data_IF_444831272833
#
_entry.id   IF_444831272833
#
_cell.length_a   1.000
_cell.length_b   1.000
_cell.length_c   1.000
_cell.angle_alpha   90.00
_cell.angle_beta   90.00
_cell.angle_gamma   90.00
#
_symmetry.space_group_name_H-M   'P 1'
#
loop_
_entity.id
_entity.type
_entity.pdbx_description
1 polymer ?
#
# COMPACT_ATOMS: atom_id res chain seq x y z
N UNK A 1 -13.27 -0.54 -3.16
CA UNK A 1 -12.23 -0.21 -4.42
C UNK A 1 -10.83 -0.52 -3.55
N UNK A 2 -11.10 -0.49 -1.87
CA UNK A 2 -9.97 -0.89 -1.14
C UNK A 2 -8.77 -2.02 -1.42
N UNK A 3 -9.15 -3.08 -2.30
CA UNK A 3 -8.50 -4.52 -2.59
C UNK A 3 -7.41 -3.96 -3.27
N UNK A 4 -7.90 -3.05 -4.47
CA UNK A 4 -6.90 -2.32 -5.78
C UNK A 4 -5.83 -1.70 -5.12
N UNK A 5 -6.51 -0.74 -4.29
CA UNK A 5 -5.72 0.29 -3.41
C UNK A 5 -4.09 0.02 -2.85
N UNK A 6 -4.76 -1.66 -2.36
CA UNK A 6 -3.37 -2.56 -1.98
C UNK A 6 -2.60 -2.93 -2.32
N UNK A 7 -3.15 -3.35 -3.48
CA UNK A 7 -2.14 -4.31 -4.61
C UNK A 7 -1.54 -2.98 -5.44
N UNK A 8 -1.60 -1.57 -5.44
CA UNK A 8 -1.03 -0.38 -6.17
C UNK A 8 -0.36 -0.30 -5.28
N UNK A 9 -0.41 0.31 -3.76
CA UNK A 9 0.69 0.54 -2.57
C UNK A 9 1.80 -0.55 -2.82
N UNK A 10 1.17 -1.60 -2.52
CA UNK A 10 2.20 -2.39 -2.44
C UNK A 10 3.56 -2.74 -3.86
N UNK A 11 2.80 -2.46 -5.16
CA UNK A 11 3.46 -2.24 -5.96
C UNK A 11 4.42 -0.78 -6.09
N UNK A 12 3.92 0.13 -5.45
CA UNK A 12 4.15 1.52 -5.54
C UNK A 12 5.84 1.54 -4.80
N UNK A 13 5.66 0.30 -3.79
CA UNK A 13 6.71 0.60 -2.46
C UNK A 13 7.56 -0.30 -3.26
N UNK A 14 7.52 -1.63 -3.64
CA UNK A 14 8.59 -2.34 -4.00
C UNK A 14 9.30 -1.44 -5.50
N UNK A 15 8.44 -0.78 -6.29
CA UNK A 15 8.82 0.21 -7.08
C UNK A 15 10.51 0.98 -6.99
N UNK A 16 10.16 1.43 -5.18
CA UNK A 16 11.67 2.59 -4.51
C UNK A 16 12.72 1.22 -4.94
N UNK A 17 13.87 2.43 -5.38
CA UNK A 17 15.20 1.72 -4.91
C UNK A 17 15.96 0.94 -4.09
N UNK A 18 15.37 1.52 -2.93
CA UNK A 18 16.07 1.35 -1.42
C UNK A 18 15.11 0.02 -0.85
N UNK A 19 14.15 -0.50 -1.68
CA UNK A 19 13.57 -1.56 -1.41
C UNK A 19 13.69 -3.29 -2.20
N UNK A 20 15.06 -3.70 -1.58
CA UNK A 20 15.36 -4.86 -1.89
C UNK A 20 14.89 -6.20 -1.61
N UNK A 21 13.84 -6.36 -0.85
CA UNK A 21 13.03 -7.52 -0.64
C UNK A 21 11.75 -7.27 -1.10
N UNK A 22 10.86 -8.28 -0.94
CA UNK A 22 8.89 -8.46 -1.44
C UNK A 22 8.49 -8.36 0.27
N UNK A 23 7.68 -7.86 0.60
CA UNK A 23 6.63 -7.38 1.43
C UNK A 23 4.97 -7.25 0.58
N UNK A 24 4.42 -8.25 2.04
CA UNK A 24 3.04 -8.50 2.02
C UNK A 24 2.39 -7.51 2.70
N UNK A 25 1.07 -7.42 2.60
CA UNK A 25 -0.27 -6.81 3.68
C UNK A 25 0.19 -8.10 5.02
N UNK A 26 0.48 -6.78 5.76
CA UNK A 26 0.31 -7.51 7.43
C UNK A 26 -1.01 -7.02 7.88
N UNK A 27 -1.43 -5.90 7.94
CA UNK A 27 -2.39 -4.82 8.65
C UNK A 27 -3.07 -4.17 7.75
N UNK A 28 -4.21 -3.48 7.93
CA UNK A 28 -4.79 -2.49 7.15
C UNK A 28 -5.90 -2.15 8.42
N UNK A 29 -5.62 -0.96 8.29
CA UNK A 29 -6.22 0.04 9.27
C UNK A 29 -6.35 1.32 8.67
N UNK A 30 -7.41 2.32 9.32
CA UNK A 30 -7.93 3.54 9.50
C UNK A 30 -9.03 3.38 7.81
N UNK A 31 -8.74 2.31 7.51
CA UNK A 31 -10.11 2.18 5.93
C UNK A 31 -11.08 3.49 5.74
N UNK A 32 -10.85 4.36 5.03
CA UNK A 32 -12.37 5.11 4.70
C UNK A 32 -12.07 5.22 3.32
N UNK A 33 -13.51 4.83 3.04
CA UNK A 33 -14.16 4.80 1.57
C UNK A 33 -15.54 6.38 1.81
N UNK A 34 -15.40 6.93 0.91
CA UNK A 34 -16.28 8.29 0.54
C UNK A 34 -16.69 8.40 -0.79
N UNK A 35 -18.19 8.01 -1.08
CA UNK A 35 -18.68 8.28 -2.54
C UNK A 35 -19.30 9.58 -2.29
N UNK A 36 -18.48 10.27 -3.35
CA UNK A 36 -19.33 11.80 -3.93
C UNK A 36 -19.83 11.64 -5.59
N UNK A 37 -20.81 12.49 -6.34
CA UNK A 37 -20.80 12.92 -7.24
C UNK A 37 -19.86 12.74 -8.32
N UNK A 38 -18.05 13.14 -7.81
CA UNK A 38 -17.32 13.44 -8.51
C UNK A 38 -16.18 12.07 -8.46
N UNK A 39 -16.76 11.42 -7.70
CA UNK A 39 -16.27 9.63 -7.57
C UNK A 39 -15.97 8.92 -5.93
N UNK A 40 -15.69 8.12 -5.87
CA UNK A 40 -15.11 7.66 -5.02
C UNK A 40 -13.32 8.21 -4.57
N UNK A 41 -13.49 8.46 -3.15
CA UNK A 41 -12.35 8.67 -2.40
C UNK A 41 -12.41 7.45 -1.67
N UNK A 42 -10.81 6.74 -1.28
CA UNK A 42 -10.24 6.01 -0.26
C UNK A 42 -9.35 5.93 -0.13
N UNK A 43 -9.29 6.09 1.32
CA UNK A 43 -7.70 6.38 2.40
C UNK A 43 -7.81 5.16 3.22
N UNK A 44 -6.43 4.39 3.60
CA UNK A 44 -6.00 3.26 4.45
C UNK A 44 -4.41 3.69 4.46
N UNK A 45 -4.85 3.20 5.91
CA UNK A 45 -3.20 2.30 6.29
C UNK A 45 -3.09 1.10 6.66
N UNK A 46 -1.91 0.66 5.27
CA UNK A 46 -1.45 -0.32 5.33
C UNK A 46 -0.18 -0.99 5.80
N UNK A 47 -0.20 -1.49 7.00
CA UNK A 47 1.46 -2.22 7.52
C UNK A 47 2.03 -3.48 6.29
N UNK A 48 3.09 -3.39 6.12
CA UNK A 48 3.88 -4.13 5.70
C UNK A 48 4.48 -4.86 6.19
N UNK A 49 4.80 -6.61 5.44
CA UNK A 49 5.66 -7.03 6.41
C UNK A 49 6.73 -7.97 5.41
N UNK A 50 8.23 -8.03 5.72
CA UNK A 50 9.17 -8.26 4.95
C UNK A 50 8.98 -9.79 4.76
N UNK A 51 9.25 -10.08 3.36
CA UNK A 51 9.33 -11.61 3.26
C UNK A 51 10.71 -11.90 2.98
N UNK A 52 11.66 -13.53 3.25
CA UNK A 52 12.12 -14.19 2.71
C UNK A 52 12.77 -13.48 1.18
N UNK A 53 11.78 -13.08 0.53
CA UNK A 53 12.32 -13.22 -1.11
C UNK A 53 12.74 -11.89 -1.17
N UNK A 54 14.26 -11.75 -2.01
CA UNK A 54 14.07 -10.39 -2.99
C UNK A 54 13.64 -10.08 -4.08
N UNK A 55 13.22 -9.29 -4.08
CA UNK A 55 13.01 -8.67 -5.34
C UNK A 55 13.07 -8.77 -6.89
N UNK A 56 14.53 -8.96 -6.97
CA UNK A 56 15.50 -9.66 -8.42
C UNK A 56 15.54 -11.03 -7.97
N UNK A 57 15.00 -11.73 -7.39
CA UNK A 57 15.43 -13.42 -7.04
C UNK A 57 14.22 -14.12 -7.87
N UNK A 58 14.12 -15.26 -8.39
CA UNK A 58 13.41 -16.60 -8.58
C UNK A 58 12.35 -16.40 -7.32
N UNK A 59 11.14 -16.30 -7.41
CA UNK A 59 10.05 -16.33 -6.32
C UNK A 59 10.01 -17.86 -5.22
N UNK A 60 10.46 -18.71 -4.60
CA UNK A 60 10.03 -19.66 -4.22
C UNK A 60 9.75 -19.55 -3.03
N UNK A 61 8.94 -19.75 -2.51
CA UNK A 61 8.26 -20.22 -0.83
C UNK A 61 8.92 -19.09 0.07
N UNK A 62 8.03 -17.92 -0.34
CA UNK A 62 8.59 -16.35 0.51
C UNK A 62 7.42 -16.01 1.78
N UNK A 63 8.47 -16.36 2.92
CA UNK A 63 8.03 -16.62 4.02
C UNK A 63 7.89 -15.13 4.88
N UNK A 64 6.92 -14.93 5.73
CA UNK A 64 7.03 -13.49 6.18
C UNK A 64 7.87 -13.53 7.47
N UNK A 65 8.97 -12.62 7.62
CA UNK A 65 9.58 -12.62 8.33
C UNK A 65 9.23 -11.72 9.34
N UNK A 66 9.65 -12.11 10.89
CA UNK A 66 9.05 -11.36 12.35
C UNK A 66 10.65 -10.66 12.16
N UNK A 67 10.33 -8.84 11.31
CA UNK A 67 11.16 -8.05 11.26
C UNK A 67 10.57 -7.02 12.81
N UNK A 68 12.03 -6.15 12.89
CA UNK A 68 11.31 -5.64 14.12
C UNK A 68 11.15 -4.20 13.08
N UNK A 69 11.41 -4.20 11.59
CA UNK A 69 11.24 -3.11 10.38
C UNK A 69 10.07 -3.48 9.93
N UNK A 70 8.53 -2.40 10.69
CA UNK A 70 7.22 -2.63 10.59
C UNK A 70 6.64 -1.49 9.49
N UNK A 71 7.51 -1.29 8.41
CA UNK A 71 7.02 -0.06 7.43
C UNK A 71 5.46 -0.03 7.24
N UNK A 72 4.76 0.99 7.44
CA UNK A 72 3.53 1.35 6.98
C UNK A 72 3.11 2.35 5.93
N UNK A 73 2.33 2.74 5.29
CA UNK A 73 1.73 3.41 4.11
C UNK A 73 0.87 3.86 4.64
N UNK A 74 0.73 4.97 4.44
CA UNK A 74 -1.01 5.77 4.77
C UNK A 74 -1.09 6.23 3.03
N UNK A 75 -1.81 5.78 2.36
CA UNK A 75 -2.35 5.94 0.66
C UNK A 75 -3.85 6.67 0.95
N UNK A 76 -4.08 7.65 -0.20
CA UNK A 76 -5.19 7.97 -0.50
C UNK A 76 -5.65 8.01 -2.21
N UNK A 77 -6.72 7.65 -2.53
CA UNK A 77 -7.20 7.69 -3.77
C UNK A 77 -8.28 8.29 -4.39
N UNK A 78 -8.70 9.13 -5.30
CA UNK A 78 -9.46 9.59 -5.89
C UNK A 78 -10.06 8.70 -6.91
N UNK A 79 -11.02 8.21 -7.09
CA UNK A 79 -11.67 7.36 -8.28
C UNK A 79 -12.56 8.21 -8.93
N UNK A 80 -12.98 7.66 -10.57
CA UNK A 80 -13.92 8.59 -11.24
C UNK A 80 -15.68 7.85 -10.98
N UNK A 81 -16.71 8.31 -11.30
CA UNK A 81 -17.71 6.98 -11.35
C UNK A 81 -17.66 6.01 -12.44
N UNK A 82 -17.35 5.70 -13.20
CA UNK A 82 -17.06 4.91 -14.38
C UNK A 82 -17.72 3.32 -13.39
N UNK A 83 -18.23 2.30 -14.32
CA UNK A 83 -18.55 1.15 -13.76
C UNK A 83 -17.06 0.21 -13.82
N UNK A 84 -15.97 1.15 -14.44
CA UNK A 84 -14.76 0.10 -13.58
C UNK A 84 -13.92 1.83 -13.65
N UNK A 85 -13.91 1.91 -12.12
CA UNK A 85 -13.57 3.34 -11.68
C UNK A 85 -12.34 3.71 -11.99
N UNK A 86 -11.76 4.52 -12.57
CA UNK A 86 -9.65 4.63 -12.95
C UNK A 86 -9.56 5.69 -12.06
N UNK A 87 -8.75 5.53 -11.31
CA UNK A 87 -7.72 6.45 -10.73
C UNK A 87 -7.80 7.98 -11.27
N UNK A 88 -8.06 9.01 -10.44
CA UNK A 88 -8.05 10.32 -10.89
C UNK A 88 -6.55 11.12 -10.34
N UNK A 89 -6.53 10.76 -8.72
CA UNK A 89 -5.49 11.08 -8.06
C UNK A 89 -5.25 10.59 -6.94
N UNK A 90 -4.06 10.14 -6.54
CA UNK A 90 -3.11 9.22 -5.75
C UNK A 90 -2.12 10.08 -5.34
N UNK A 91 -2.23 9.67 -3.60
CA UNK A 91 -1.05 9.68 -3.30
C UNK A 91 -0.43 8.58 -1.86
N UNK A 92 0.90 8.77 -1.89
CA UNK A 92 1.69 7.58 -1.05
C UNK A 92 2.51 7.83 -0.16
N UNK A 93 2.72 7.94 1.08
CA UNK A 93 3.30 8.43 2.27
C UNK A 93 4.14 6.70 2.70
N UNK A 94 5.46 6.30 2.51
CA UNK A 94 5.83 5.12 2.99
C UNK A 94 6.65 5.23 3.85
N UNK A 95 6.58 4.60 5.39
CA UNK A 95 7.83 4.90 6.30
C UNK A 95 7.65 3.82 7.60
N UNK A 96 8.67 3.81 8.38
CA UNK A 96 8.35 3.84 9.88
C UNK A 96 7.36 4.21 10.39
N UNK A 97 6.29 3.70 11.11
CA UNK A 97 5.29 3.94 11.68
C UNK A 97 5.15 5.30 12.78
N UNK A 98 6.02 5.67 13.08
CA UNK A 98 6.56 6.78 13.75
C UNK A 98 6.87 7.86 12.55
N UNK A 99 6.74 7.99 11.45
CA UNK A 99 7.82 9.00 10.64
C UNK A 99 6.13 8.93 9.58
N UNK A 100 5.23 8.43 9.87
CA UNK A 100 4.15 9.04 9.33
C UNK A 100 3.26 10.09 9.90
N UNK A 101 3.76 10.97 9.95
CA UNK A 101 3.47 12.28 10.59
C UNK A 101 1.88 12.42 10.00
N UNK A 102 0.68 12.76 10.98
CA UNK A 102 -0.78 13.12 10.09
C UNK A 102 0.01 14.97 9.87
N UNK A 103 -0.41 15.29 8.68
CA UNK A 103 -0.58 16.46 8.56
C UNK A 103 -2.17 17.32 8.95
#
# INVERSE_FOLDING_TARGET
>A
LQRRVVRDVLEYFHGRSNVHFLFKERELDGVTEREDPSGTFVQLRLGLAQTTCRKRAPQRHCRVLESRRKPTCLACYKFDTGDVPKVLDKYHNCGPSHHLAAK
#
